data_IF_695266392347
#
_entry.id   IF_695266392347
#
_cell.length_a   1.000
_cell.length_b   1.000
_cell.length_c   1.000
_cell.angle_alpha   90.00
_cell.angle_beta   90.00
_cell.angle_gamma   90.00
#
_symmetry.space_group_name_H-M   'P 1'
#
loop_
_entity.id
_entity.type
_entity.pdbx_description
1 polymer ?
#
# COMPACT_ATOMS: atom_id res chain seq x y z
N UNK A 1 19.85 1.45 -19.68
CA UNK A 1 18.61 2.39 -19.97
C UNK A 1 17.87 1.64 -18.62
N UNK A 2 17.77 2.81 -17.45
CA UNK A 2 16.90 2.86 -16.08
C UNK A 2 15.58 2.68 -16.73
N UNK A 3 14.69 1.11 -15.55
CA UNK A 3 13.31 1.67 -15.45
C UNK A 3 12.67 2.45 -16.12
N UNK A 4 13.07 3.76 -15.34
CA UNK A 4 12.50 4.93 -15.28
C UNK A 4 12.37 5.75 -16.62
N UNK A 5 13.87 5.27 -17.43
CA UNK A 5 14.13 6.19 -18.75
C UNK A 5 12.95 5.41 -20.04
N UNK A 6 12.75 4.19 -19.73
CA UNK A 6 11.98 3.44 -20.38
C UNK A 6 9.92 3.77 -20.37
N UNK A 7 10.45 4.18 -19.08
CA UNK A 7 9.10 4.89 -18.73
C UNK A 7 8.51 6.24 -18.94
N UNK A 8 9.52 6.70 -18.89
CA UNK A 8 9.18 8.36 -20.04
C UNK A 8 8.96 8.70 -20.98
N UNK A 9 9.90 7.83 -21.66
CA UNK A 9 9.93 7.72 -23.54
C UNK A 9 8.75 6.91 -24.09
N UNK A 10 8.16 6.54 -23.00
CA UNK A 10 6.96 5.44 -23.60
C UNK A 10 5.67 6.23 -23.45
N UNK A 11 5.56 6.99 -22.19
CA UNK A 11 4.74 7.53 -21.77
C UNK A 11 4.32 9.33 -22.55
N UNK A 12 5.56 9.53 -23.73
CA UNK A 12 5.73 10.31 -24.54
C UNK A 12 4.76 10.37 -25.83
N UNK A 13 4.55 9.24 -25.85
CA UNK A 13 4.30 8.06 -27.19
C UNK A 13 3.02 8.76 -27.25
N UNK A 14 2.29 9.14 -28.23
CA UNK A 14 0.65 9.43 -28.03
C UNK A 14 -0.09 8.42 -28.34
N UNK A 15 -0.08 7.38 -28.77
CA UNK A 15 -0.71 6.04 -29.12
C UNK A 15 -0.50 5.33 -27.91
N UNK A 16 0.33 5.13 -27.11
CA UNK A 16 0.31 4.88 -25.63
C UNK A 16 -0.40 5.63 -24.54
N UNK A 17 -0.17 6.65 -24.48
CA UNK A 17 -1.63 7.73 -24.10
C UNK A 17 -2.56 7.30 -23.88
N UNK A 18 -3.02 7.32 -25.21
CA UNK A 18 -4.72 6.89 -25.81
C UNK A 18 -4.80 5.69 -25.46
N UNK A 19 -3.69 4.67 -25.59
CA UNK A 19 -4.23 3.52 -24.74
C UNK A 19 -4.58 3.22 -23.55
N UNK A 20 -3.25 3.92 -22.53
CA UNK A 20 -3.64 3.96 -20.96
C UNK A 20 -4.62 5.03 -20.57
N UNK A 21 -5.07 5.81 -21.83
CA UNK A 21 -6.37 7.28 -20.85
C UNK A 21 -7.16 6.41 -20.48
N UNK A 22 -7.58 5.54 -21.16
CA UNK A 22 -8.52 4.56 -20.60
C UNK A 22 -8.94 4.18 -19.33
N UNK A 23 -7.45 3.80 -18.64
CA UNK A 23 -7.29 2.77 -17.54
C UNK A 23 -7.17 4.48 -16.27
N UNK A 24 -6.99 5.48 -16.66
CA UNK A 24 -6.48 6.37 -15.59
C UNK A 24 -8.05 7.48 -15.60
N UNK A 25 -8.55 7.40 -15.20
CA UNK A 25 -9.81 8.24 -14.90
C UNK A 25 -9.60 9.50 -14.59
N UNK A 26 -8.61 9.41 -13.16
CA UNK A 26 -8.23 11.06 -12.66
C UNK A 26 -6.98 10.76 -12.63
N UNK A 27 -6.15 11.41 -13.40
CA UNK A 27 -4.73 11.79 -14.25
C UNK A 27 -4.03 12.58 -12.56
N UNK A 28 -4.75 13.57 -12.16
CA UNK A 28 -4.41 14.22 -10.81
C UNK A 28 -4.02 13.54 -9.42
N UNK A 29 -4.47 12.42 -9.55
CA UNK A 29 -5.01 11.51 -8.41
C UNK A 29 -3.25 10.84 -8.04
N UNK A 30 -2.66 10.63 -9.22
CA UNK A 30 -1.37 9.86 -9.33
C UNK A 30 -0.24 11.00 -9.45
N UNK A 31 -0.49 12.13 -9.31
CA UNK A 31 0.73 13.21 -9.17
C UNK A 31 1.48 13.06 -8.34
N UNK A 32 2.34 12.84 -7.83
CA UNK A 32 3.17 13.06 -7.04
C UNK A 32 2.91 14.13 -5.75
N UNK A 33 2.78 13.58 -4.71
CA UNK A 33 2.69 14.45 -3.50
C UNK A 33 3.41 14.93 -2.98
N UNK A 34 4.41 14.27 -2.47
CA UNK A 34 5.86 14.01 -1.57
C UNK A 34 6.69 14.60 -2.43
N UNK A 35 7.80 15.26 -1.79
CA UNK A 35 9.42 14.93 -2.45
C UNK A 35 10.21 14.05 -2.09
N UNK A 36 11.16 14.21 -3.07
CA UNK A 36 12.68 13.90 -2.29
C UNK A 36 12.53 12.13 -3.10
N UNK A 37 12.91 11.24 -2.15
CA UNK A 37 13.08 9.82 -2.99
C UNK A 37 11.76 8.94 -2.91
N UNK A 38 10.70 9.66 -2.02
CA UNK A 38 9.10 9.38 -1.95
C UNK A 38 8.60 10.19 -3.75
N UNK A 39 8.87 10.92 -4.12
CA UNK A 39 8.33 11.58 -5.27
C UNK A 39 8.50 10.35 -6.34
N UNK A 40 9.85 9.81 -6.17
CA UNK A 40 10.10 8.85 -7.08
C UNK A 40 9.50 7.70 -7.62
N UNK A 41 9.52 7.14 -5.89
CA UNK A 41 8.31 5.94 -5.98
C UNK A 41 6.58 5.91 -6.32
N UNK A 42 6.07 7.49 -6.19
CA UNK A 42 4.90 7.98 -6.69
C UNK A 42 4.75 7.94 -8.36
N UNK A 43 5.76 8.00 -8.75
CA UNK A 43 5.94 8.13 -10.37
C UNK A 43 4.75 6.46 -10.97
N UNK A 44 4.36 7.27 -11.87
CA UNK A 44 3.60 6.16 -13.10
C UNK A 44 4.67 5.77 -13.57
N UNK A 45 4.53 3.88 -13.57
CA UNK A 45 5.51 3.09 -14.40
C UNK A 45 4.48 1.84 -15.34
N UNK A 46 5.65 1.83 -16.20
CA UNK A 46 5.25 0.72 -16.62
C UNK A 46 6.26 -0.80 -16.67
N UNK A 47 5.55 -1.77 -16.08
CA UNK A 47 6.67 -2.78 -15.32
C UNK A 47 6.65 -4.22 -16.35
N UNK A 48 7.02 -4.66 -17.17
CA UNK A 48 7.28 -5.65 -17.45
C UNK A 48 6.55 -7.17 -17.04
N UNK A 49 5.86 -7.98 -17.58
CA UNK A 49 4.91 -8.98 -16.03
C UNK A 49 5.89 -10.05 -16.09
N UNK A 50 7.12 -10.59 -16.95
CA UNK A 50 8.30 -11.25 -16.54
C UNK A 50 8.96 -10.79 -15.74
N UNK A 51 8.93 -9.63 -15.42
CA UNK A 51 9.89 -9.16 -14.26
C UNK A 51 9.35 -8.79 -13.03
N UNK A 52 7.89 -9.24 -12.98
CA UNK A 52 6.92 -8.95 -11.75
C UNK A 52 6.47 -10.08 -10.76
N UNK A 53 6.45 -10.14 -9.55
CA UNK A 53 5.42 -10.73 -8.88
C UNK A 53 4.11 -10.10 -8.63
N UNK A 54 3.15 -10.53 -9.07
CA UNK A 54 1.99 -10.15 -8.73
C UNK A 54 0.97 -10.85 -7.06
N UNK A 55 0.57 -9.71 -6.43
CA UNK A 55 -0.25 -10.27 -5.33
C UNK A 55 -1.26 -9.59 -5.61
N UNK A 56 -2.74 -10.30 -4.91
CA UNK A 56 -4.01 -9.96 -4.77
C UNK A 56 -4.47 -10.48 -3.12
N UNK A 57 -5.79 -9.45 -3.03
CA UNK A 57 -6.47 -10.08 -1.38
C UNK A 57 -7.42 -11.27 -1.07
N UNK A 58 -6.19 -12.39 -2.22
CA UNK A 58 -7.19 -13.48 -2.15
C UNK A 58 -6.77 -14.41 -1.26
N UNK A 59 -7.09 -14.88 -0.54
CA UNK A 59 -6.27 -16.14 0.78
C UNK A 59 -6.27 -17.33 -0.35
N UNK A 60 -4.98 -17.84 -0.05
CA UNK A 60 -4.64 -18.76 -0.86
C UNK A 60 -4.05 -18.44 -2.01
N UNK A 61 -3.75 -17.78 -2.31
CA UNK A 61 -3.09 -16.66 -3.42
C UNK A 61 -1.69 -17.11 -3.17
N UNK A 62 -0.45 -17.34 -4.11
CA UNK A 62 0.78 -16.80 -3.82
C UNK A 62 1.38 -15.50 -3.51
N UNK A 63 1.91 -15.24 -2.19
CA UNK A 63 2.35 -14.31 -2.06
C UNK A 63 0.74 -13.24 -1.34
N UNK A 64 0.07 -13.96 -0.87
CA UNK A 64 -1.16 -13.34 -0.19
C UNK A 64 -0.75 -12.45 1.04
N UNK A 65 0.40 -12.98 1.96
CA UNK A 65 1.18 -11.91 2.70
C UNK A 65 1.51 -10.63 2.64
N UNK A 66 1.78 -10.23 1.15
CA UNK A 66 2.68 -9.15 0.78
C UNK A 66 1.37 -8.14 1.18
N UNK A 67 -0.14 -8.10 0.50
CA UNK A 67 -1.31 -7.14 0.65
C UNK A 67 -1.44 -6.98 2.06
N UNK A 68 -1.24 -5.70 2.60
CA UNK A 68 -1.87 -4.82 3.80
C UNK A 68 -3.56 -5.47 4.26
N UNK A 69 -4.40 -6.09 3.49
CA UNK A 69 -5.76 -6.69 3.89
C UNK A 69 -5.05 -7.96 3.83
N UNK A 70 -4.32 -8.80 3.86
CA UNK A 70 -3.63 -10.50 4.16
C UNK A 70 -3.96 -10.29 5.59
N UNK A 71 -4.79 -11.37 6.02
CA UNK A 71 -4.93 -11.37 7.61
C UNK A 71 -4.27 -12.79 7.71
N UNK A 72 -3.33 -12.32 9.02
CA UNK A 72 -3.20 -13.86 9.69
C UNK A 72 -3.82 -14.74 10.20
N UNK A 73 -3.57 -16.41 9.94
CA UNK A 73 -4.78 -17.13 10.50
C UNK A 73 -5.10 -16.69 12.01
N UNK A 74 -6.23 -17.24 12.17
CA UNK A 74 -6.79 -17.50 13.94
C UNK A 74 -6.19 -17.96 14.25
N UNK A 75 -5.46 -18.08 15.82
CA UNK A 75 -4.46 -18.64 16.29
C UNK A 75 -3.06 -18.76 16.02
N UNK A 76 -2.57 -18.62 15.07
CA UNK A 76 -1.04 -17.85 14.30
C UNK A 76 -0.62 -16.76 15.27
N UNK A 77 -0.98 -16.71 16.59
CA UNK A 77 -0.41 -15.10 17.61
C UNK A 77 1.07 -15.13 17.52
N UNK A 78 1.62 -16.20 16.89
CA UNK A 78 2.79 -15.31 16.53
C UNK A 78 3.42 -14.35 15.61
N UNK A 79 2.21 -14.48 14.90
CA UNK A 79 2.67 -13.53 13.07
C UNK A 79 1.78 -12.21 13.46
N UNK A 80 1.09 -12.27 14.81
CA UNK A 80 0.13 -10.98 14.91
C UNK A 80 0.67 -9.58 14.87
N UNK A 81 0.42 -8.71 13.86
CA UNK A 81 0.78 -7.61 14.39
C UNK A 81 0.50 -6.52 16.04
N UNK A 82 1.53 -5.89 16.19
CA UNK A 82 1.75 -5.64 17.77
C UNK A 82 1.99 -3.98 17.33
N UNK A 83 1.08 -3.03 17.78
CA UNK A 83 1.38 -2.45 18.47
C UNK A 83 1.10 -1.56 19.77
N UNK A 84 2.32 -1.22 20.54
CA UNK A 84 1.79 -1.42 21.87
C UNK A 84 1.11 -2.76 22.58
N UNK A 85 0.10 -1.89 23.50
CA UNK A 85 -0.55 -3.26 24.05
C UNK A 85 -1.67 -3.53 22.92
N UNK A 86 -2.05 -2.98 21.62
CA UNK A 86 -2.79 -3.64 20.49
C UNK A 86 -2.21 -4.70 19.50
N UNK A 87 -3.36 -5.45 19.24
CA UNK A 87 -2.48 -6.83 18.38
C UNK A 87 -3.49 -6.67 17.65
N UNK A 88 -3.04 -7.25 16.02
CA UNK A 88 -4.07 -7.04 14.79
C UNK A 88 -3.28 -8.28 14.14
N UNK A 89 -4.52 -8.91 13.27
CA UNK A 89 -4.09 -9.81 12.08
C UNK A 89 -4.32 -9.30 10.61
N UNK A 90 -4.23 -7.86 10.88
CA UNK A 90 -4.71 -7.22 9.21
C UNK A 90 -3.83 -5.95 9.29
N UNK A 91 -2.99 -5.31 8.14
CA UNK A 91 -1.87 -4.32 8.60
C UNK A 91 -2.90 -2.92 7.84
N UNK A 92 -4.09 -3.23 7.43
CA UNK A 92 -4.71 -2.20 6.72
C UNK A 92 -5.55 -1.40 7.76
N UNK A 93 -6.02 -2.34 9.07
CA UNK A 93 -6.25 -1.67 10.09
C UNK A 93 -5.48 -0.49 10.71
N UNK A 94 -4.23 -0.64 11.00
CA UNK A 94 -3.40 0.57 11.17
C UNK A 94 -2.95 1.56 10.13
N UNK A 95 -2.84 0.92 9.00
CA UNK A 95 -2.61 2.21 7.87
C UNK A 95 -3.95 3.02 8.04
N UNK A 96 -5.23 2.74 8.14
CA UNK A 96 -6.05 3.35 8.57
C UNK A 96 -6.20 4.22 9.10
N UNK A 97 -5.82 3.93 10.62
CA UNK A 97 -5.98 4.65 11.87
C UNK A 97 -5.35 6.27 11.28
N UNK A 98 -3.62 6.02 10.69
CA UNK A 98 -2.55 7.29 10.31
C UNK A 98 -3.80 8.28 9.32
N UNK A 99 -4.77 7.76 8.74
CA UNK A 99 -5.28 8.86 8.24
C UNK A 99 -6.30 9.47 9.07
N UNK A 100 -6.35 9.24 10.18
CA UNK A 100 -7.82 9.71 10.86
C UNK A 100 -6.51 10.68 12.11
N UNK A 101 -7.32 12.26 12.44
CA UNK A 101 -6.31 12.76 13.06
C UNK A 101 -7.50 12.69 14.27
N UNK A 102 -7.89 11.64 15.13
CA UNK A 102 -8.96 11.52 16.13
C UNK A 102 -8.99 10.40 17.08
N UNK A 103 -8.90 10.45 17.91
CA UNK A 103 -8.60 9.32 19.09
C UNK A 103 -9.93 8.70 19.15
N UNK A 104 -10.84 9.07 19.09
CA UNK A 104 -12.38 8.47 19.16
C UNK A 104 -12.74 7.93 17.91
N UNK A 105 -11.93 8.28 16.63
CA UNK A 105 -11.88 7.59 15.31
C UNK A 105 -10.92 6.20 15.57
N UNK A 106 -9.96 6.40 16.22
CA UNK A 106 -8.71 5.32 16.35
C UNK A 106 -9.71 4.12 17.68
N UNK A 107 -10.63 4.80 18.15
CA UNK A 107 -10.86 3.82 19.30
C UNK A 107 -11.96 2.71 18.92
N UNK A 108 -13.03 3.43 17.78
CA UNK A 108 -13.70 3.20 17.12
C UNK A 108 -13.45 1.85 16.23
N UNK A 109 -12.67 2.25 15.32
CA UNK A 109 -11.61 1.13 14.59
C UNK A 109 -11.57 0.22 15.42
N UNK A 110 -10.34 0.05 16.30
CA UNK A 110 -10.55 -0.74 17.28
C UNK A 110 -11.13 -1.60 17.64
N UNK A 111 -12.47 -1.20 18.07
CA UNK A 111 -13.37 -1.99 18.72
C UNK A 111 -14.73 -2.91 17.66
N UNK A 112 -14.09 -1.88 16.33
CA UNK A 112 -14.93 -2.26 15.40
C UNK A 112 -14.34 -3.25 14.43
N UNK A 113 -13.01 -3.17 14.13
CA UNK A 113 -12.19 -3.97 12.71
C UNK A 113 -11.47 -4.84 13.98
N UNK A 114 -11.37 -4.76 15.25
CA UNK A 114 -10.43 -5.43 15.70
C UNK A 114 -10.96 -7.54 15.95
N UNK A 115 -12.26 -7.44 16.64
CA UNK A 115 -12.86 -8.68 17.05
C UNK A 115 -12.30 -9.40 16.33
N UNK A 116 -11.15 -9.98 15.42
CA UNK A 116 -11.49 -11.27 14.23
C UNK A 116 -11.82 -10.96 12.97
N UNK A 117 -12.49 -9.69 12.84
CA UNK A 117 -13.11 -9.39 11.54
C UNK A 117 -12.08 -8.79 10.27
N UNK A 118 -12.19 -9.35 9.05
CA UNK A 118 -12.09 -8.55 7.67
C UNK A 118 -12.63 -7.28 8.04
N UNK A 119 -11.50 -5.83 7.43
CA UNK A 119 -12.09 -4.74 7.23
C UNK A 119 -13.05 -5.15 5.91
N UNK A 120 -14.21 -5.37 6.45
CA UNK A 120 -15.23 -5.59 5.42
C UNK A 120 -15.49 -4.04 4.67
N UNK A 121 -16.26 -4.21 3.28
CA UNK A 121 -16.40 -3.03 2.27
C UNK A 121 -17.27 -2.38 3.22
N UNK A 122 -18.65 -2.83 4.42
CA UNK A 122 -19.28 -2.30 4.85
C UNK A 122 -18.86 -1.44 6.16
N UNK A 123 -18.05 -1.89 6.90
CA UNK A 123 -17.56 -1.48 8.02
C UNK A 123 -16.45 -0.18 7.60
N UNK A 124 -15.67 -0.55 6.50
CA UNK A 124 -14.93 0.74 5.89
C UNK A 124 -16.05 2.16 5.49
N UNK A 125 -17.08 1.78 4.74
CA UNK A 125 -17.72 2.67 4.78
C UNK A 125 -18.76 3.32 5.41
N UNK A 126 -19.06 2.74 6.58
CA UNK A 126 -19.07 3.13 7.87
C UNK A 126 -18.52 3.95 9.05
N UNK A 127 -17.45 3.83 8.54
CA UNK A 127 -16.02 4.14 9.01
C UNK A 127 -15.74 5.50 8.58
N UNK A 128 -15.65 5.74 7.30
CA UNK A 128 -15.66 6.75 6.22
C UNK A 128 -16.66 7.44 6.53
N UNK A 129 -17.80 7.42 6.81
CA UNK A 129 -19.30 8.12 6.80
C UNK A 129 -19.58 8.76 8.15
N UNK A 130 -18.97 7.85 9.20
CA UNK A 130 -19.21 8.39 10.22
C UNK A 130 -17.80 9.68 11.09
N UNK A 131 -16.91 9.72 10.97
CA UNK A 131 -15.16 10.29 10.75
C UNK A 131 -15.17 11.29 9.79
N UNK A 132 -16.15 11.18 8.90
CA UNK A 132 -15.74 12.44 7.40
C UNK A 132 -15.59 13.76 8.32
N UNK A 133 -14.05 14.06 7.64
CA UNK A 133 -13.52 15.87 8.23
C UNK A 133 -12.77 15.66 9.02
N UNK A 134 -12.68 14.14 9.57
CA UNK A 134 -11.45 14.25 10.82
C UNK A 134 -10.44 13.53 10.09
N UNK A 135 -9.78 13.65 8.75
CA UNK A 135 -9.04 12.93 8.18
C UNK A 135 -7.45 13.74 8.30
N UNK A 136 -6.75 13.43 8.60
CA UNK A 136 -5.29 14.54 8.17
C UNK A 136 -5.44 15.40 6.96
N UNK A 137 -4.82 16.84 7.17
CA UNK A 137 -5.21 17.66 5.59
C UNK A 137 -4.23 17.48 4.41
N UNK A 138 -2.67 16.88 5.52
CA UNK A 138 -1.84 16.48 4.68
C UNK A 138 -1.61 14.98 4.53
N UNK A 139 -2.55 14.19 4.56
CA UNK A 139 -2.60 12.78 4.66
C UNK A 139 -1.61 12.25 3.39
N UNK A 140 -1.90 13.15 2.11
CA UNK A 140 -2.23 12.60 0.82
C UNK A 140 0.13 12.93 1.08
N UNK A 141 0.47 13.69 1.36
CA UNK A 141 2.02 13.70 1.91
C UNK A 141 2.72 12.61 2.34
N UNK A 142 1.96 12.37 3.75
CA UNK A 142 2.49 11.75 4.65
C UNK A 142 2.19 9.89 4.18
N UNK A 143 0.90 9.70 3.66
CA UNK A 143 0.60 8.19 3.68
C UNK A 143 1.76 7.42 3.18
N UNK A 144 2.47 7.82 2.42
CA UNK A 144 3.84 6.90 1.86
C UNK A 144 4.39 6.49 3.39
N UNK A 145 5.18 8.00 3.89
CA UNK A 145 5.87 7.44 5.01
C UNK A 145 4.93 6.45 6.27
N UNK A 146 3.91 6.90 6.31
CA UNK A 146 3.10 6.11 7.12
C UNK A 146 2.95 4.53 7.24
N UNK A 147 2.98 4.41 5.46
CA UNK A 147 2.94 2.86 4.96
C UNK A 147 4.22 2.80 5.55
N UNK A 148 5.26 2.97 4.87
CA UNK A 148 6.66 3.00 5.71
C UNK A 148 6.82 2.37 6.74
N UNK A 149 6.36 2.91 7.46
CA UNK A 149 6.29 2.76 9.38
C UNK A 149 5.25 1.18 9.28
N UNK A 150 4.45 1.24 8.76
CA UNK A 150 3.37 0.21 9.20
C UNK A 150 3.90 -1.35 8.48
N UNK A 151 4.67 -0.89 7.69
CA UNK A 151 5.33 -2.02 6.91
C UNK A 151 6.45 -2.61 7.59
N UNK A 152 7.45 -2.09 8.52
CA UNK A 152 8.54 -2.14 9.22
C UNK A 152 7.87 -2.60 10.30
N UNK A 153 6.55 -2.59 10.92
CA UNK A 153 6.20 -2.85 11.80
C UNK A 153 5.66 -4.49 11.39
N UNK A 154 4.97 -4.31 10.22
CA UNK A 154 4.78 -5.48 10.01
C UNK A 154 5.83 -6.97 9.56
N UNK A 155 7.07 -6.38 8.76
CA UNK A 155 8.30 -7.26 8.99
C UNK A 155 8.39 -7.54 10.22
N UNK A 156 9.16 -6.72 11.10
CA UNK A 156 9.30 -7.06 12.59
C UNK A 156 8.32 -8.28 13.38
N UNK A 157 7.01 -8.01 12.82
CA UNK A 157 5.97 -9.02 13.89
C UNK A 157 5.45 -10.41 12.90
N UNK A 158 5.65 -10.19 11.72
CA UNK A 158 4.96 -11.36 10.85
C UNK A 158 5.79 -12.17 9.89
N UNK A 159 6.20 -13.40 10.40
CA UNK A 159 7.48 -14.08 9.49
C UNK A 159 6.73 -14.48 8.05
N UNK A 160 5.17 -15.02 7.91
CA UNK A 160 5.08 -15.18 7.02
C UNK A 160 5.01 -13.85 5.84
N UNK A 161 5.00 -12.87 6.42
CA UNK A 161 5.32 -11.97 5.57
C UNK A 161 6.61 -11.61 5.09
N UNK A 162 7.50 -12.00 5.76
CA UNK A 162 8.88 -11.93 5.81
C UNK A 162 9.21 -13.27 4.63
N UNK A 163 8.60 -14.46 4.79
CA UNK A 163 8.81 -15.63 3.79
C UNK A 163 8.02 -15.12 2.48
N UNK A 164 6.99 -14.44 2.09
CA UNK A 164 6.56 -14.18 1.43
C UNK A 164 7.51 -12.72 0.21
N UNK A 165 7.83 -11.64 1.07
CA UNK A 165 8.62 -10.92 0.67
C UNK A 165 10.15 -11.60 0.15
N UNK A 166 10.82 -12.25 0.66
CA UNK A 166 11.69 -12.97 0.21
C UNK A 166 11.43 -14.04 -0.95
N UNK A 167 10.60 -14.62 -0.98
CA UNK A 167 10.35 -15.83 -2.09
C UNK A 167 9.91 -14.76 -3.27
N UNK A 168 10.01 -13.67 -3.33
CA UNK A 168 9.67 -12.39 -4.57
C UNK A 168 11.33 -12.41 -5.54
N UNK A 169 11.97 -12.84 -5.09
CA UNK A 169 13.32 -13.02 -5.25
C UNK A 169 14.09 -11.49 -5.74
N UNK A 170 14.58 -11.76 -6.99
CA UNK A 170 14.72 -9.90 -7.97
C UNK A 170 13.86 -9.25 -8.21
N UNK A 171 12.33 -10.21 -8.28
CA UNK A 171 11.76 -9.69 -9.09
C UNK A 171 10.93 -8.42 -8.27
N UNK A 172 10.20 -7.96 -8.95
CA UNK A 172 9.15 -6.48 -8.19
C UNK A 172 7.97 -7.19 -8.03
N UNK A 173 7.24 -6.99 -6.55
CA UNK A 173 6.19 -7.17 -6.16
C UNK A 173 5.01 -6.37 -6.66
N UNK A 174 4.24 -6.40 -7.27
CA UNK A 174 3.34 -5.81 -7.70
C UNK A 174 1.90 -6.07 -7.23
N UNK A 175 0.87 -4.30 -6.56
CA UNK A 175 -0.64 -5.09 -5.71
C UNK A 175 -1.40 -5.05 -6.85
N UNK A 176 -1.63 -6.29 -7.71
CA UNK A 176 -2.34 -6.36 -8.66
C UNK A 176 -3.85 -5.82 -8.66
N UNK A 177 -4.14 -5.02 -9.13
CA UNK A 177 -5.30 -3.44 -9.07
C UNK A 177 -6.19 -4.08 -10.47
N UNK A 178 -6.11 -4.86 -11.49
CA UNK A 178 -6.63 -5.35 -12.82
C UNK A 178 -8.14 -5.40 -12.29
N UNK A 179 -8.75 -4.38 -13.00
CA UNK A 179 -10.74 -4.47 -13.02
C UNK A 179 -10.95 -3.79 -12.01
N UNK A 180 -10.00 -2.66 -11.07
CA UNK A 180 -10.76 -1.56 -10.18
C UNK A 180 -10.69 -0.93 -10.92
N UNK A 181 -11.98 -0.25 -10.03
CA UNK A 181 -11.65 1.65 -11.19
C UNK A 181 -11.59 2.83 -10.17
N UNK A 182 -10.88 2.58 -9.05
CA UNK A 182 -10.34 3.66 -8.16
C UNK A 182 -8.73 4.21 -8.33
N UNK A 183 -8.65 5.09 -8.32
CA UNK A 183 -7.07 5.77 -9.51
C UNK A 183 -6.38 5.58 -7.96
N UNK A 184 -7.07 5.48 -6.24
CA UNK A 184 -6.16 5.65 -5.56
C UNK A 184 -5.47 4.38 -5.39
N UNK A 185 -5.70 2.79 -6.29
CA UNK A 185 -5.55 1.52 -6.71
C UNK A 185 -4.43 1.55 -7.40
N UNK A 186 -3.93 2.49 -8.45
CA UNK A 186 -3.03 2.43 -9.45
C UNK A 186 -2.03 3.62 -8.65
N UNK A 187 -2.36 4.20 -7.59
CA UNK A 187 -1.60 4.96 -6.51
C UNK A 187 -0.43 3.69 -5.83
N UNK A 188 -1.08 2.71 -5.02
CA UNK A 188 -1.05 1.90 -4.52
C UNK A 188 -0.43 0.74 -5.16
N UNK A 189 -1.09 0.28 -6.32
CA UNK A 189 -0.70 -0.95 -7.48
C UNK A 189 -0.84 -0.44 -8.42
N UNK A 190 -0.90 -1.48 -9.57
CA UNK A 190 -0.83 -1.61 -10.44
C UNK A 190 -1.79 -2.12 -11.89
N UNK A 191 -2.10 -1.69 -12.67
CA UNK A 191 -3.16 -3.09 -13.82
C UNK A 191 -2.32 -3.75 -14.84
N UNK A 192 -3.17 -5.04 -14.76
CA UNK A 192 -2.59 -5.44 -16.13
C UNK A 192 -2.76 -4.75 -17.13
N UNK A 193 -1.86 -4.69 -18.43
CA UNK A 193 -2.43 -3.63 -19.63
C UNK A 193 -1.63 -4.09 -20.71
N UNK A 194 -2.05 -3.88 -22.20
CA UNK A 194 -1.48 -4.86 -23.13
C UNK A 194 -1.43 -3.79 -23.83
N UNK A 195 0.04 -3.59 -24.19
CA UNK A 195 1.03 -2.61 -25.18
C UNK A 195 1.87 -3.40 -26.53
N UNK A 196 1.29 -2.68 -27.64
CA UNK A 196 1.51 -3.63 -28.95
C UNK A 196 1.98 -5.21 -28.50
N UNK A 197 0.97 -6.11 -28.28
CA UNK A 197 1.24 -7.31 -28.00
C UNK A 197 1.83 -8.05 -26.80
N UNK A 198 2.29 -6.91 -25.95
CA UNK A 198 3.18 -7.49 -24.74
C UNK A 198 2.38 -6.88 -23.31
N UNK A 199 2.30 -7.83 -22.24
CA UNK A 199 1.45 -7.67 -21.32
C UNK A 199 2.97 -6.78 -20.10
N UNK A 200 2.16 -6.01 -19.29
CA UNK A 200 2.91 -5.20 -18.52
C UNK A 200 1.93 -4.44 -17.12
N UNK A 201 2.60 -4.60 -16.41
CA UNK A 201 1.83 -3.41 -14.72
C UNK A 201 1.84 -2.29 -15.22
N UNK A 202 0.56 -1.67 -15.17
CA UNK A 202 1.08 0.07 -15.33
C UNK A 202 0.35 0.72 -13.93
N UNK A 203 1.18 1.78 -13.49
CA UNK A 203 0.67 2.29 -12.27
C UNK A 203 1.71 2.89 -11.53
N UNK A 204 1.63 3.57 -10.34
CA UNK A 204 2.78 3.89 -9.55
C UNK A 204 3.60 2.31 -8.75
N UNK A 205 2.32 2.13 -8.04
CA UNK A 205 2.62 0.63 -7.73
C UNK A 205 3.77 0.99 -6.47
N UNK A 206 2.90 1.67 -5.66
CA UNK A 206 4.30 2.29 -4.23
C UNK A 206 4.08 1.49 -3.59
N UNK A 207 2.74 -0.02 -3.19
CA UNK A 207 3.62 -0.46 -2.59
C UNK A 207 4.10 -1.63 -2.65
N UNK A 208 4.09 -2.03 -4.41
CA UNK A 208 4.97 -3.21 -4.52
C UNK A 208 6.73 -2.50 -4.28
N UNK A 209 6.81 -1.22 -4.86
CA UNK A 209 8.48 -0.39 -4.88
C UNK A 209 8.56 -0.41 -3.22
N UNK A 210 8.18 -0.02 -2.61
CA UNK A 210 8.35 -0.21 -0.75
C UNK A 210 8.75 -1.66 -0.36
N UNK A 211 7.99 -2.39 -1.08
CA UNK A 211 8.28 -4.28 -0.70
C UNK A 211 9.53 -4.28 -1.14
N UNK A 212 10.08 -3.91 -2.14
CA UNK A 212 11.32 -4.57 -3.05
C UNK A 212 12.32 -4.02 -2.21
N UNK A 213 11.96 -2.38 -1.70
CA UNK A 213 12.92 -1.66 -1.04
C UNK A 213 13.01 -2.23 0.15
N UNK A 214 11.88 -2.46 1.28
CA UNK A 214 12.23 -3.58 2.04
C UNK A 214 12.87 -4.79 2.35
N UNK A 215 12.72 -5.79 1.18
CA UNK A 215 13.54 -6.73 1.14
C UNK A 215 15.14 -6.50 0.95
N UNK A 216 15.43 -5.46 0.41
CA UNK A 216 17.04 -5.23 0.61
C UNK A 216 17.70 -4.21 1.54
N UNK A 217 16.91 -3.48 2.24
CA UNK A 217 17.17 -3.00 3.60
C UNK A 217 16.22 -3.41 4.42
N UNK A 218 15.95 -4.07 4.77
CA UNK A 218 15.09 -4.54 6.01
C UNK A 218 14.07 -3.82 6.54
N UNK A 219 14.36 -2.18 6.73
CA UNK A 219 13.77 -1.50 7.12
C UNK A 219 13.52 -0.10 6.55
N UNK A 220 12.64 0.34 5.89
CA UNK A 220 11.95 1.22 5.55
C UNK A 220 12.74 2.68 6.26
N UNK A 221 13.25 3.85 5.61
CA UNK A 221 13.17 4.68 6.22
C UNK A 221 11.32 5.81 6.27
N UNK A 222 11.63 6.59 6.77
CA UNK A 222 10.04 7.11 6.97
C UNK A 222 10.07 8.59 8.27
N UNK A 223 9.51 9.38 7.36
CA UNK A 223 9.68 10.56 8.81
C UNK A 223 8.25 11.27 8.88
N UNK A 224 7.40 11.01 10.13
CA UNK A 224 6.02 10.90 10.36
C UNK A 224 6.03 12.58 11.20
N UNK A 225 5.04 13.49 10.61
CA UNK A 225 5.09 14.54 11.62
C UNK A 225 4.83 14.40 13.23
N UNK A 226 5.44 15.48 13.68
CA UNK A 226 5.26 15.39 15.15
C UNK A 226 4.06 15.53 15.90
N UNK A 227 3.05 16.14 15.12
CA UNK A 227 1.54 16.42 15.90
C UNK A 227 1.02 14.86 15.39
N UNK A 228 1.36 14.12 14.70
CA UNK A 228 0.69 12.85 14.38
C UNK A 228 0.80 11.57 15.24
N UNK A 229 -0.68 11.21 15.72
CA UNK A 229 -1.08 9.99 16.68
C UNK A 229 -1.97 9.31 16.42
N UNK A 230 -1.54 8.03 17.51
CA UNK A 230 -2.60 7.00 17.76
C UNK A 230 -3.20 7.40 18.78
N UNK A 231 -4.15 7.10 19.13
CA UNK A 231 -5.40 6.69 20.49
C UNK A 231 -5.24 8.31 21.14
N UNK A 232 -4.45 9.46 20.57
CA UNK A 232 -4.22 10.53 21.58
C UNK A 232 -2.68 10.46 22.28
N UNK A 233 -1.95 9.84 21.64
CA UNK A 233 -0.69 9.55 22.01
C UNK A 233 0.70 9.34 20.67
N UNK A 234 1.53 9.90 20.99
CA UNK A 234 2.49 10.19 19.86
C UNK A 234 2.89 8.81 19.43
N UNK A 235 3.23 8.45 18.42
CA UNK A 235 3.95 7.15 17.70
C UNK A 235 4.57 6.80 18.30
N UNK A 236 4.28 5.65 18.79
CA UNK A 236 5.74 4.23 19.11
C UNK A 236 6.84 4.56 17.98
N UNK A 237 7.94 4.44 18.59
CA UNK A 237 9.19 3.77 17.56
C UNK A 237 9.59 2.53 17.89
N UNK A 238 9.26 1.92 16.35
CA UNK A 238 9.53 0.22 15.77
C UNK A 238 11.25 0.13 15.71
#
# INVERSE_FOLDING_TARGET
>A
MTQLTYIRERLSDETLRLQLSTVVADQEALIPQSEGEYAELQKLGLYPTEECVPFVTKQGTPYYQLDNMAMVPKGDTGNYLRYGDFVFRQLEVLYIMGRMDSAEAHRWLRDNLFQGCRVDARKKAEYKSKFRGLERADWKVVQTDWMSYCLNLKYRCNALFRRDLAACGGRLPVEDATGTRYASNLFWGAELVEVNGRKYYFGCNVLGKLLARQRKEKVLPYSLPEDMHLFGEAILSI
#
